data_IF_529962255933
#
_entry.id   IF_529962255933
#
_cell.length_a   1.000
_cell.length_b   1.000
_cell.length_c   1.000
_cell.angle_alpha   90.00
_cell.angle_beta   90.00
_cell.angle_gamma   90.00
#
_symmetry.space_group_name_H-M   'P 1'
#
loop_
_entity.id
_entity.type
_entity.pdbx_description
1 polymer ?
#
# COMPACT_ATOMS: atom_id res chain seq x y z
N UNK A 1 7.94 -56.51 -54.26
CA UNK A 1 8.38 -56.39 -52.89
C UNK A 1 9.46 -55.34 -52.56
N UNK A 2 10.54 -55.37 -53.75
CA UNK A 2 11.29 -53.70 -53.36
C UNK A 2 10.85 -52.76 -53.57
N UNK A 3 9.94 -52.54 -54.67
CA UNK A 3 9.26 -50.96 -54.30
C UNK A 3 8.71 -50.52 -53.09
N UNK A 4 7.90 -51.97 -52.50
CA UNK A 4 7.34 -51.53 -50.55
C UNK A 4 8.25 -51.40 -49.82
N UNK A 5 9.57 -52.08 -49.88
CA UNK A 5 10.50 -51.68 -48.78
C UNK A 5 11.47 -50.42 -48.89
N UNK A 6 11.56 -50.00 -50.50
CA UNK A 6 12.20 -48.32 -50.62
C UNK A 6 11.74 -47.49 -50.02
N UNK A 7 9.99 -47.64 -50.38
CA UNK A 7 9.16 -46.64 -49.63
C UNK A 7 8.91 -46.56 -48.28
N UNK A 8 9.17 -47.68 -47.54
CA UNK A 8 9.27 -48.14 -45.92
C UNK A 8 10.57 -47.08 -45.74
N UNK A 9 11.65 -47.44 -46.27
CA UNK A 9 13.04 -46.63 -45.88
C UNK A 9 13.00 -45.46 -45.81
N UNK A 10 12.00 -44.92 -46.73
CA UNK A 10 11.73 -43.54 -46.81
C UNK A 10 10.98 -42.70 -46.18
N UNK A 11 10.37 -43.12 -45.63
CA UNK A 11 9.05 -43.02 -44.82
C UNK A 11 9.68 -43.00 -43.14
N UNK A 12 10.80 -43.91 -42.84
CA UNK A 12 11.03 -44.08 -41.66
C UNK A 12 12.20 -43.30 -41.78
N UNK A 13 13.34 -42.39 -42.89
CA UNK A 13 14.07 -41.93 -42.52
C UNK A 13 13.08 -40.08 -42.31
N UNK A 14 12.13 -40.18 -43.28
CA UNK A 14 11.58 -38.97 -43.03
C UNK A 14 11.03 -38.66 -41.69
N UNK A 15 10.27 -40.01 -40.74
CA UNK A 15 9.79 -39.67 -39.47
C UNK A 15 11.17 -39.51 -38.13
N UNK A 16 12.22 -40.00 -38.65
CA UNK A 16 13.46 -39.87 -37.98
C UNK A 16 13.56 -38.38 -37.73
N UNK A 17 13.94 -38.03 -38.89
CA UNK A 17 14.41 -36.28 -39.41
C UNK A 17 13.13 -35.72 -38.27
N UNK A 18 12.09 -35.66 -38.91
CA UNK A 18 11.21 -35.26 -38.20
C UNK A 18 11.11 -34.87 -36.17
N UNK A 19 11.39 -36.15 -36.26
CA UNK A 19 11.42 -36.33 -34.35
C UNK A 19 12.76 -36.54 -33.96
N UNK A 20 13.50 -36.41 -34.78
CA UNK A 20 15.33 -35.37 -34.27
C UNK A 20 15.06 -33.99 -33.98
N UNK A 21 14.55 -33.36 -35.12
CA UNK A 21 13.96 -31.87 -35.39
C UNK A 21 13.37 -31.76 -34.60
N UNK A 22 12.44 -32.07 -33.58
CA UNK A 22 11.15 -31.67 -32.97
C UNK A 22 12.22 -31.91 -31.18
N UNK A 23 13.03 -32.84 -31.40
CA UNK A 23 13.62 -33.20 -30.06
C UNK A 23 14.80 -31.88 -29.72
N UNK A 24 15.49 -31.13 -30.76
CA UNK A 24 15.96 -30.31 -30.80
C UNK A 24 15.19 -29.21 -30.39
N UNK A 25 14.43 -28.93 -31.25
CA UNK A 25 13.40 -27.44 -30.53
C UNK A 25 13.22 -27.68 -29.04
N UNK A 26 12.61 -29.01 -28.48
CA UNK A 26 12.19 -28.78 -27.23
C UNK A 26 13.41 -28.92 -25.86
N UNK A 27 14.52 -29.35 -26.69
CA UNK A 27 15.86 -29.08 -25.98
C UNK A 27 16.43 -27.72 -25.55
N UNK A 28 16.19 -27.37 -26.90
CA UNK A 28 16.24 -25.57 -27.06
C UNK A 28 15.66 -24.67 -26.30
N UNK A 29 14.48 -25.46 -25.99
CA UNK A 29 13.24 -24.50 -24.83
C UNK A 29 13.45 -25.00 -23.77
N UNK A 30 14.29 -26.39 -23.33
CA UNK A 30 15.05 -26.61 -22.02
C UNK A 30 15.73 -26.20 -21.68
N UNK A 31 16.46 -25.73 -22.38
CA UNK A 31 17.73 -24.53 -21.71
C UNK A 31 17.85 -23.80 -20.34
N UNK A 32 18.28 -24.72 -19.30
CA UNK A 32 18.25 -23.93 -18.03
C UNK A 32 18.66 -23.01 -18.19
N UNK A 33 19.46 -22.02 -18.54
CA UNK A 33 19.85 -20.71 -18.78
C UNK A 33 18.64 -19.47 -19.39
N UNK A 34 18.19 -20.36 -20.17
CA UNK A 34 17.10 -19.30 -20.75
C UNK A 34 16.16 -19.20 -19.04
N UNK A 35 15.67 -20.02 -18.55
CA UNK A 35 14.75 -20.09 -16.90
C UNK A 35 15.96 -18.94 -15.75
N UNK A 36 17.12 -19.76 -15.39
CA UNK A 36 17.87 -18.85 -14.63
C UNK A 36 18.16 -17.32 -14.86
N UNK A 37 18.16 -16.83 -16.29
CA UNK A 37 17.97 -15.39 -16.76
C UNK A 37 17.16 -14.63 -16.71
N UNK A 38 15.92 -15.52 -16.57
CA UNK A 38 14.73 -14.71 -16.55
C UNK A 38 13.91 -14.63 -15.24
N UNK A 39 14.30 -15.77 -14.06
CA UNK A 39 14.51 -15.29 -13.01
C UNK A 39 15.73 -14.41 -12.13
N UNK A 40 16.72 -13.94 -12.70
CA UNK A 40 17.58 -13.32 -12.09
C UNK A 40 17.16 -11.99 -12.42
N UNK A 41 16.12 -11.38 -13.83
CA UNK A 41 15.73 -10.59 -14.46
C UNK A 41 14.49 -9.86 -13.82
N UNK A 42 13.71 -11.09 -12.90
CA UNK A 42 12.66 -10.63 -11.87
C UNK A 42 13.08 -10.45 -10.76
N UNK A 43 14.17 -10.89 -10.40
CA UNK A 43 14.40 -10.85 -8.69
C UNK A 43 15.14 -8.97 -9.01
N UNK A 44 15.74 -8.97 -9.95
CA UNK A 44 16.31 -7.82 -10.00
C UNK A 44 15.17 -6.72 -10.04
N UNK A 45 13.85 -6.64 -11.29
CA UNK A 45 12.95 -5.53 -10.98
C UNK A 45 12.23 -5.94 -9.30
N UNK A 46 12.16 -7.31 -8.83
CA UNK A 46 11.54 -6.82 -7.58
C UNK A 46 12.88 -5.85 -6.36
N UNK A 47 14.12 -5.84 -6.85
CA UNK A 47 15.07 -5.30 -5.61
C UNK A 47 14.64 -3.33 -5.84
N UNK A 48 14.38 -3.66 -7.29
CA UNK A 48 14.13 -1.96 -7.67
C UNK A 48 13.21 -1.71 -7.12
N UNK A 49 11.70 -2.05 -7.64
CA UNK A 49 9.79 -1.97 -6.89
C UNK A 49 10.17 -2.02 -4.71
N UNK A 50 11.41 -2.94 -4.15
CA UNK A 50 11.43 -3.03 -3.11
C UNK A 50 12.12 -1.24 -3.00
N UNK A 51 13.11 -1.07 -3.34
CA UNK A 51 13.82 -0.27 -2.99
C UNK A 51 13.16 1.64 -3.49
N UNK A 52 12.23 1.43 -4.67
CA UNK A 52 11.18 2.51 -4.75
C UNK A 52 10.19 2.72 -3.65
N UNK A 53 9.54 1.76 -3.69
CA UNK A 53 8.83 1.66 -2.14
C UNK A 53 9.08 2.02 -0.74
N UNK A 54 10.70 1.85 -0.85
CA UNK A 54 11.26 2.49 0.51
C UNK A 54 11.37 3.84 0.46
N UNK A 55 11.88 4.37 -0.91
CA UNK A 55 11.87 5.83 -0.81
C UNK A 55 10.68 6.56 -0.99
N UNK A 56 9.08 5.59 -1.49
CA UNK A 56 7.85 6.25 -1.36
C UNK A 56 7.56 6.20 0.85
N UNK A 57 7.61 4.65 0.91
CA UNK A 57 7.39 5.31 2.25
C UNK A 57 8.64 6.16 3.85
N UNK A 58 9.25 6.45 2.99
CA UNK A 58 10.57 7.75 3.39
C UNK A 58 9.91 8.85 3.54
N UNK A 59 9.27 9.18 2.15
CA UNK A 59 8.98 10.36 1.79
C UNK A 59 7.33 10.57 2.54
N UNK A 60 6.48 9.82 2.53
CA UNK A 60 5.07 9.51 3.35
C UNK A 60 5.33 9.70 4.99
N UNK A 61 6.29 9.28 6.02
CA UNK A 61 6.57 9.55 6.98
C UNK A 61 7.36 10.69 7.54
N UNK A 62 7.78 11.77 6.28
CA UNK A 62 8.20 12.97 6.68
C UNK A 62 7.07 13.61 6.46
N UNK A 63 6.14 13.42 5.31
CA UNK A 63 4.78 14.25 5.07
C UNK A 63 4.14 14.40 6.29
N UNK A 64 4.06 12.88 7.11
CA UNK A 64 3.51 12.33 8.29
C UNK A 64 4.06 13.21 9.51
N UNK A 65 5.44 13.75 9.54
CA UNK A 65 6.24 14.36 10.72
C UNK A 65 6.02 15.95 10.18
N UNK A 66 5.92 16.25 9.33
CA UNK A 66 6.24 17.68 8.61
C UNK A 66 5.01 18.43 9.33
N UNK A 67 4.76 19.18 10.34
CA UNK A 67 3.55 19.50 10.80
C UNK A 67 3.18 21.32 10.39
N UNK A 68 3.31 21.09 9.01
CA UNK A 68 2.90 21.90 7.79
C UNK A 68 2.03 21.31 6.87
N UNK A 69 1.98 20.03 7.35
CA UNK A 69 0.98 19.32 6.30
C UNK A 69 -0.28 18.81 7.19
N UNK A 70 -1.68 19.32 6.85
CA UNK A 70 -3.32 19.10 6.90
C UNK A 70 -3.25 18.15 6.44
N UNK A 71 -3.55 16.75 7.79
CA UNK A 71 -4.30 15.46 7.64
C UNK A 71 -5.26 16.22 7.25
N UNK A 72 -6.67 15.66 6.62
CA UNK A 72 -7.82 15.97 6.07
C UNK A 72 -8.82 14.79 6.80
N UNK A 73 -10.02 15.07 7.92
CA UNK A 73 -10.64 14.14 8.86
C UNK A 73 -11.96 14.18 7.70
N UNK A 74 -12.65 13.69 7.68
CA UNK A 74 -14.14 13.54 7.40
C UNK A 74 -14.94 13.48 8.49
N UNK A 75 -16.25 14.22 8.70
CA UNK A 75 -16.99 14.36 9.79
C UNK A 75 -17.26 12.87 10.60
N UNK A 76 -17.03 11.95 9.93
CA UNK A 76 -17.39 10.86 10.41
C UNK A 76 -16.11 10.20 11.24
N UNK A 77 -14.82 10.28 10.64
CA UNK A 77 -13.46 9.84 11.13
C UNK A 77 -13.50 10.87 12.84
N UNK A 78 -13.07 12.21 12.57
CA UNK A 78 -13.64 12.52 13.20
C UNK A 78 -14.28 12.49 14.92
N UNK A 79 -15.62 12.19 14.23
CA UNK A 79 -17.31 11.48 15.33
C UNK A 79 -16.33 10.10 15.83
N UNK A 80 -15.60 9.35 15.11
CA UNK A 80 -14.95 8.30 15.66
C UNK A 80 -13.94 8.03 16.16
N UNK A 81 -13.31 8.73 16.17
CA UNK A 81 -11.58 9.07 16.77
C UNK A 81 -12.55 9.99 18.58
N UNK A 82 -13.36 10.92 18.20
CA UNK A 82 -13.92 11.36 18.97
C UNK A 82 -14.51 10.26 20.62
N UNK A 83 -15.10 9.24 20.00
CA UNK A 83 -15.52 8.64 20.73
C UNK A 83 -14.39 7.70 20.65
N UNK A 84 -13.84 7.13 20.29
CA UNK A 84 -12.44 6.23 20.36
C UNK A 84 -11.31 6.58 21.58
N UNK A 85 -11.58 8.25 21.53
CA UNK A 85 -10.94 9.18 22.93
C UNK A 85 -11.30 8.90 24.24
N UNK A 86 -12.86 8.72 24.09
CA UNK A 86 -13.81 8.63 25.17
C UNK A 86 -12.96 10.07 25.98
N UNK A 87 -12.37 11.39 25.37
CA UNK A 87 -12.43 12.17 26.27
C UNK A 87 -13.79 12.88 26.54
N UNK A 88 -13.53 13.90 27.54
CA UNK A 88 -14.89 14.42 28.17
C UNK A 88 -15.05 16.18 27.25
N UNK A 89 -16.37 16.76 27.22
CA UNK A 89 -16.48 17.71 26.20
C UNK A 89 -15.76 19.26 26.79
N UNK A 90 -15.60 18.74 28.09
CA UNK A 90 -14.91 19.61 29.00
C UNK A 90 -13.18 19.82 28.51
N UNK A 91 -12.97 18.61 28.55
CA UNK A 91 -11.07 18.75 28.37
C UNK A 91 -11.50 18.53 26.75
N UNK A 92 -12.21 18.22 26.06
CA UNK A 92 -12.05 18.83 24.43
C UNK A 92 -12.04 20.36 24.18
N UNK A 93 -12.86 21.01 25.00
CA UNK A 93 -13.38 22.62 25.19
C UNK A 93 -11.37 23.04 25.57
N UNK A 94 -10.78 22.60 26.48
CA UNK A 94 -10.19 23.22 27.09
C UNK A 94 -9.07 22.89 26.01
N UNK A 95 -8.50 21.65 25.61
CA UNK A 95 -7.73 22.13 24.18
C UNK A 95 -7.85 22.59 23.29
N UNK A 96 -9.17 23.03 22.86
CA UNK A 96 -9.43 23.72 21.86
C UNK A 96 -9.25 25.40 21.63
N UNK A 97 -9.60 26.07 23.14
CA UNK A 97 -9.19 27.23 23.94
C UNK A 97 -7.71 27.11 23.96
N UNK A 98 -6.92 26.61 24.16
CA UNK A 98 -5.50 26.91 24.41
C UNK A 98 -4.69 26.53 22.91
N UNK A 99 -4.88 25.93 22.59
CA UNK A 99 -4.15 25.28 21.27
C UNK A 99 -4.66 25.74 19.70
N UNK A 100 -5.80 26.00 19.73
CA UNK A 100 -6.38 26.29 18.64
C UNK A 100 -6.13 27.65 18.35
N UNK A 101 -7.76 28.03 19.55
CA UNK A 101 -8.75 29.07 19.00
C UNK A 101 -8.07 30.63 19.67
N UNK A 102 -7.43 29.92 20.83
CA UNK A 102 -6.95 31.12 22.04
C UNK A 102 -7.57 31.91 22.53
N UNK A 103 -9.02 31.38 22.64
CA UNK A 103 -10.27 32.44 23.03
C UNK A 103 -11.60 31.13 23.50
N UNK A 104 -11.93 31.37 24.27
CA UNK A 104 -12.77 30.62 25.31
C UNK A 104 -13.49 29.80 24.20
N UNK A 105 -13.42 28.40 24.76
CA UNK A 105 -13.94 27.96 23.88
C UNK A 105 -15.35 27.10 24.79
N UNK A 106 -16.95 26.95 24.81
CA UNK A 106 -17.92 26.61 25.55
C UNK A 106 -17.76 25.87 24.92
N UNK A 107 -18.30 24.48 25.82
CA UNK A 107 -19.10 23.07 25.43
C UNK A 107 -19.89 23.20 24.07
N UNK A 108 -20.79 24.26 24.19
CA UNK A 108 -21.59 23.91 22.47
C UNK A 108 -20.72 24.09 21.41
N UNK A 109 -19.44 24.98 21.88
CA UNK A 109 -18.91 24.78 20.51
C UNK A 109 -18.01 23.33 20.39
N UNK A 110 -17.56 22.87 21.59
CA UNK A 110 -17.01 21.42 21.43
C UNK A 110 -17.67 20.95 21.11
N UNK A 111 -18.73 20.66 21.23
CA UNK A 111 -20.02 19.95 20.62
C UNK A 111 -20.02 19.23 18.87
N UNK A 112 -19.93 20.74 18.43
CA UNK A 112 -19.75 21.14 17.00
C UNK A 112 -18.28 20.76 16.43
N UNK A 113 -17.53 20.67 17.36
CA UNK A 113 -16.19 19.67 16.86
C UNK A 113 -16.15 18.17 17.00
N UNK A 114 -16.73 17.38 18.02
CA UNK A 114 -17.41 16.13 18.52
C UNK A 114 -18.14 15.57 17.01
N UNK A 115 -19.00 16.26 16.46
CA UNK A 115 -19.87 16.04 15.89
C UNK A 115 -19.87 16.44 14.43
N UNK A 116 -18.18 16.60 14.64
CA UNK A 116 -17.53 17.04 12.91
C UNK A 116 -18.05 18.26 12.22
N UNK A 117 -18.67 19.48 12.77
CA UNK A 117 -18.98 20.32 12.27
C UNK A 117 -18.03 21.20 11.97
N UNK A 118 -16.96 20.82 11.69
CA UNK A 118 -15.99 22.05 11.52
C UNK A 118 -15.23 22.34 10.16
N UNK A 119 -15.70 23.70 9.57
CA UNK A 119 -15.51 24.39 8.65
C UNK A 119 -14.12 24.52 7.92
N UNK A 120 -13.61 24.84 9.01
CA UNK A 120 -11.86 25.19 8.98
C UNK A 120 -11.08 23.76 8.78
N UNK A 121 -10.24 23.82 7.69
CA UNK A 121 -9.56 22.72 7.68
C UNK A 121 -8.15 22.71 8.44
N UNK A 122 -7.46 23.45 9.14
CA UNK A 122 -6.93 23.32 9.79
C UNK A 122 -7.06 23.29 10.87
N UNK A 123 -8.39 24.13 11.45
CA UNK A 123 -8.72 23.24 12.72
C UNK A 123 -9.30 22.48 12.84
N UNK A 124 -9.87 21.74 11.83
CA UNK A 124 -9.97 20.08 11.77
C UNK A 124 -9.20 19.08 11.71
N UNK A 125 -7.81 19.51 11.00
CA UNK A 125 -7.14 18.62 11.43
C UNK A 125 -6.02 18.41 12.64
N UNK A 126 -6.31 19.50 13.24
CA UNK A 126 -5.63 20.01 14.40
C UNK A 126 -6.49 19.07 15.33
N UNK A 127 -7.49 19.01 15.59
CA UNK A 127 -8.26 18.62 16.53
C UNK A 127 -8.50 17.21 16.13
N UNK A 128 -8.42 16.71 14.91
CA UNK A 128 -8.52 15.34 14.40
C UNK A 128 -7.46 14.62 14.73
N UNK A 129 -5.58 15.13 14.66
CA UNK A 129 -4.73 14.66 15.35
C UNK A 129 -4.82 14.93 16.82
N UNK A 130 -4.76 15.38 17.22
CA UNK A 130 -5.33 14.88 18.84
C UNK A 130 -6.20 14.25 19.26
N UNK A 131 -7.18 13.95 18.91
CA UNK A 131 -8.40 13.02 19.47
C UNK A 131 -7.69 11.64 18.85
N UNK A 132 -7.02 11.44 17.58
CA UNK A 132 -6.68 10.33 17.16
C UNK A 132 -5.24 9.70 18.13
N UNK A 133 -4.79 11.01 18.49
CA UNK A 133 -3.10 10.88 19.68
C UNK A 133 -3.70 10.20 20.72
N UNK A 134 -4.45 11.03 21.32
CA UNK A 134 -5.08 10.99 22.61
C UNK A 134 -5.83 9.36 21.85
N UNK A 135 -6.61 9.08 21.54
CA UNK A 135 -7.28 7.54 21.41
C UNK A 135 -6.21 6.67 21.82
N UNK A 136 -4.95 6.52 21.00
CA UNK A 136 -3.92 6.01 20.70
C UNK A 136 -2.67 5.42 21.38
N UNK A 137 -2.75 6.40 22.82
CA UNK A 137 -2.54 6.67 24.00
C UNK A 137 -3.00 5.95 24.84
N UNK A 138 -4.48 6.02 25.15
CA UNK A 138 -5.30 5.19 25.79
C UNK A 138 -4.95 3.68 25.56
N UNK A 139 -5.18 3.25 24.59
CA UNK A 139 -5.25 2.21 23.82
C UNK A 139 -3.57 0.99 24.19
N UNK A 140 -2.94 1.89 24.59
CA UNK A 140 -1.51 1.15 25.35
C UNK A 140 -1.60 0.96 26.46
N UNK A 141 -2.52 1.99 27.46
CA UNK A 141 -2.75 1.96 28.74
C UNK A 141 -3.32 0.92 29.54
N UNK A 142 -4.48 0.55 28.99
CA UNK A 142 -4.98 -1.34 28.86
C UNK A 142 -4.13 -2.33 28.21
#
# INVERSE_FOLDING_TARGET
MDELLRRLEKLEALYRDNIDSRLQEVERNKSYLNIEQRFESIFAQLEEMASKLGVVLSRLQVINLDKRFLELFTDDELREFYNQADIGLKELAVFIEKYISGKHCGIDQASKYKDGHVKDLQIRSKVGKFLREYALTRTKAD
#
